data_IF_987277952486
#
_entry.id   IF_987277952486
#
_cell.length_a   1.000
_cell.length_b   1.000
_cell.length_c   1.000
_cell.angle_alpha   90.00
_cell.angle_beta   90.00
_cell.angle_gamma   90.00
#
_symmetry.space_group_name_H-M   'P 1'
#
loop_
_entity.id
_entity.type
_entity.pdbx_description
1 polymer ?
#
# COMPACT_ATOMS: atom_id res chain seq x y z
N UNK A 1 8.98 10.13 -18.09
CA UNK A 1 7.52 8.73 -18.28
C UNK A 1 7.24 9.13 -16.69
N UNK A 2 6.27 10.44 -16.76
CA UNK A 2 5.53 10.64 -15.12
C UNK A 2 4.75 9.36 -14.75
N UNK A 3 5.37 9.14 -13.62
CA UNK A 3 4.39 7.92 -12.82
C UNK A 3 3.19 8.98 -12.27
N UNK A 4 2.13 8.95 -12.99
CA UNK A 4 0.82 9.69 -12.48
C UNK A 4 -0.04 8.48 -11.41
N UNK A 5 0.26 8.65 -10.18
CA UNK A 5 -0.75 7.68 -9.26
C UNK A 5 -1.96 8.04 -9.96
N UNK A 6 -2.79 7.34 -10.16
CA UNK A 6 -4.28 6.91 -10.27
C UNK A 6 -5.15 7.45 -9.43
N UNK A 7 -5.72 8.03 -8.51
CA UNK A 7 -6.86 8.22 -7.36
C UNK A 7 -6.94 6.57 -6.68
N UNK A 8 -7.06 5.79 -7.66
CA UNK A 8 -7.07 4.30 -7.46
C UNK A 8 -6.29 3.64 -6.64
N UNK A 9 -4.76 4.04 -6.63
CA UNK A 9 -3.76 3.20 -6.38
C UNK A 9 -3.45 4.15 -5.04
N UNK A 10 -3.66 5.06 -4.44
CA UNK A 10 -3.52 5.97 -3.29
C UNK A 10 -3.93 5.09 -1.84
N UNK A 11 -5.51 4.51 -1.96
CA UNK A 11 -5.60 3.57 -0.75
C UNK A 11 -4.58 2.50 -0.53
N UNK A 12 -4.16 1.75 -1.74
CA UNK A 12 -3.77 0.50 -1.59
C UNK A 12 -2.11 1.08 -1.30
N UNK A 13 -1.85 2.34 -1.82
CA UNK A 13 -0.44 2.47 -0.56
C UNK A 13 -0.22 2.86 0.26
N UNK A 14 -1.28 3.39 0.76
CA UNK A 14 -1.68 3.41 2.22
C UNK A 14 -1.73 2.23 3.12
N UNK A 15 -2.68 1.40 2.39
CA UNK A 15 -2.78 0.13 3.04
C UNK A 15 -1.43 -1.20 3.00
N UNK A 16 -0.52 -0.22 2.11
CA UNK A 16 0.36 -1.42 1.91
C UNK A 16 1.81 -0.54 3.07
N UNK A 17 1.62 0.89 3.19
CA UNK A 17 2.84 0.99 3.88
C UNK A 17 2.43 0.95 5.43
N UNK A 18 1.36 1.25 5.85
CA UNK A 18 1.27 1.11 6.89
C UNK A 18 1.20 -0.48 7.71
N UNK A 19 1.53 -1.54 6.63
CA UNK A 19 1.93 -3.16 7.34
C UNK A 19 3.41 -3.18 6.71
N UNK A 20 3.99 -2.20 6.66
CA UNK A 20 5.27 -2.12 6.52
C UNK A 20 6.03 -2.07 5.09
N UNK A 21 5.35 -2.58 4.33
CA UNK A 21 5.53 -2.50 2.94
C UNK A 21 5.22 -1.94 1.96
N UNK A 22 6.44 -1.43 1.13
CA UNK A 22 6.49 -0.50 -0.20
C UNK A 22 6.15 -1.23 -1.15
N UNK A 23 4.76 -0.64 -1.97
CA UNK A 23 4.51 -0.68 -3.15
C UNK A 23 4.62 0.22 -4.33
N UNK A 24 5.32 -0.76 -5.36
CA UNK A 24 5.70 0.06 -6.40
C UNK A 24 4.54 -0.14 -7.64
N UNK A 25 3.81 0.59 -8.50
CA UNK A 25 3.57 0.31 -9.66
C UNK A 25 4.69 0.04 -10.82
N UNK A 26 4.28 -1.11 -11.27
CA UNK A 26 4.94 -1.69 -12.73
C UNK A 26 4.23 -1.54 -13.68
N UNK A 27 4.58 -1.53 -14.79
CA UNK A 27 3.75 -1.91 -15.87
C UNK A 27 2.38 -2.80 -16.22
N UNK A 28 2.16 -2.16 -17.07
CA UNK A 28 0.88 -3.08 -17.32
C UNK A 28 -0.25 -3.00 -16.19
N UNK A 29 -0.22 -1.76 -15.11
CA UNK A 29 -1.77 -2.11 -14.12
C UNK A 29 -0.85 -2.89 -12.73
N UNK A 30 0.21 -3.68 -12.89
CA UNK A 30 0.57 -4.59 -11.75
C UNK A 30 1.72 -3.76 -10.85
N UNK A 31 1.79 -4.41 -9.90
CA UNK A 31 2.16 -4.14 -8.52
C UNK A 31 3.32 -5.43 -7.67
N UNK A 32 4.12 -4.85 -7.52
CA UNK A 32 5.46 -5.17 -6.64
C UNK A 32 5.57 -4.51 -5.27
N UNK A 33 5.63 -5.42 -4.31
CA UNK A 33 5.31 -5.45 -2.89
C UNK A 33 6.81 -5.85 -2.01
N UNK A 34 7.51 -4.90 -1.75
CA UNK A 34 8.91 -5.23 -1.13
C UNK A 34 8.83 -4.68 1.01
N UNK A 35 9.55 -5.92 1.96
CA UNK A 35 9.69 -5.48 2.91
C UNK A 35 11.07 -4.69 2.61
N UNK A 36 11.48 -4.02 3.96
CA UNK A 36 12.61 -3.35 4.53
C UNK A 36 13.29 -4.18 5.44
N UNK A 37 14.39 -4.72 5.17
CA UNK A 37 15.02 -5.73 6.51
C UNK A 37 15.83 -4.62 6.81
N UNK A 38 15.79 -4.21 7.44
CA UNK A 38 17.09 -3.12 7.73
C UNK A 38 18.06 -2.33 6.89
N UNK A 39 18.92 -2.20 6.23
CA UNK A 39 19.85 -1.73 4.60
C UNK A 39 19.03 -2.24 3.81
N UNK A 40 18.25 -3.20 3.75
CA UNK A 40 17.86 -4.23 2.41
C UNK A 40 16.52 -3.89 2.23
N UNK A 41 16.19 -3.95 0.94
CA UNK A 41 14.85 -3.95 0.17
C UNK A 41 14.68 -5.39 -0.51
N UNK A 42 13.68 -6.20 0.22
CA UNK A 42 13.44 -7.24 -0.13
C UNK A 42 12.41 -7.51 -1.20
N UNK A 43 12.41 -8.20 -2.04
CA UNK A 43 10.96 -8.05 -2.90
C UNK A 43 10.51 -9.31 -2.81
N UNK A 44 9.44 -9.00 -2.38
CA UNK A 44 8.03 -10.05 -1.11
C UNK A 44 6.89 -10.56 -2.45
N UNK A 45 6.91 -9.90 -3.00
CA UNK A 45 5.66 -10.20 -4.38
C UNK A 45 5.81 -9.35 -5.30
N UNK A 46 5.87 -10.07 -7.05
CA UNK A 46 5.47 -8.90 -7.67
C UNK A 46 4.28 -9.56 -8.49
N UNK A 47 4.20 -8.63 -9.78
CA UNK A 47 3.18 -9.15 -10.86
C UNK A 47 2.00 -9.33 -10.45
N UNK A 48 1.89 -8.27 -9.23
CA UNK A 48 0.10 -8.52 -8.60
C UNK A 48 -0.43 -7.63 -9.27
N UNK A 49 -1.79 -8.03 -9.39
CA UNK A 49 -2.77 -7.25 -9.31
C UNK A 49 -3.39 -6.54 -8.22
N UNK A 50 -4.25 -4.85 -8.60
CA UNK A 50 -4.60 -3.84 -7.44
C UNK A 50 -5.37 -5.30 -6.29
N UNK A 51 -6.08 -6.35 -7.00
CA UNK A 51 -6.98 -7.01 -6.15
C UNK A 51 -6.13 -8.24 -5.02
N UNK A 52 -5.01 -8.66 -6.05
CA UNK A 52 -4.09 -9.18 -5.39
C UNK A 52 -3.42 -8.51 -4.16
N UNK A 53 -3.34 -7.31 -4.15
CA UNK A 53 -2.61 -6.45 -3.05
C UNK A 53 -3.52 -5.97 -2.03
N UNK A 54 -4.63 -6.01 -2.80
CA UNK A 54 -5.94 -5.28 -1.67
C UNK A 54 -6.36 -6.85 -0.43
N UNK A 55 -5.99 -7.61 -1.36
CA UNK A 55 -6.58 -9.08 -0.54
C UNK A 55 -5.26 -9.37 1.00
N UNK A 56 -3.75 -8.87 0.10
CA UNK A 56 -2.46 -9.30 1.15
C UNK A 56 -2.80 -8.18 2.42
N UNK A 57 -3.20 -6.91 1.96
CA UNK A 57 -3.93 -5.74 2.87
C UNK A 57 -4.81 -6.46 3.77
N UNK A 58 -5.50 -7.65 3.80
CA UNK A 58 -6.51 -8.47 4.47
C UNK A 58 -7.93 -7.63 4.06
N UNK A 59 -8.15 -6.78 2.98
CA UNK A 59 -9.75 -6.36 1.68
C UNK A 59 -9.99 -7.71 0.94
N UNK A 60 -10.44 -8.48 2.19
CA UNK A 60 -11.42 -9.87 0.77
C UNK A 60 -12.68 -9.41 1.29
N UNK A 61 -13.39 -10.23 0.27
CA UNK A 61 -14.80 -10.30 0.17
C UNK A 61 -15.48 -8.62 0.43
N UNK A 62 -16.14 -8.64 1.54
CA UNK A 62 -16.48 -7.19 1.48
C UNK A 62 -16.24 -6.68 2.81
N UNK A 63 -14.54 -6.93 3.15
CA UNK A 63 -13.99 -6.03 3.84
C UNK A 63 -13.14 -4.84 2.90
N UNK A 64 -13.52 -3.82 3.39
CA UNK A 64 -12.48 -2.65 2.71
C UNK A 64 -11.07 -2.11 2.98
N UNK A 65 -10.27 -1.88 2.44
CA UNK A 65 -8.81 -1.19 2.90
C UNK A 65 -8.64 -0.62 4.49
N UNK A 66 -9.10 0.20 4.27
CA UNK A 66 -9.85 1.30 5.79
C UNK A 66 -10.38 0.06 6.58
N UNK A 67 -11.05 -0.87 6.32
CA UNK A 67 -11.94 -1.52 7.84
C UNK A 67 -10.80 -2.88 8.26
N UNK A 68 -9.70 -3.08 7.02
CA UNK A 68 -8.84 -3.99 7.65
C UNK A 68 -7.50 -3.71 7.82
N UNK A 69 -6.89 -2.26 7.85
CA UNK A 69 -6.05 -1.62 8.54
C UNK A 69 -6.81 -1.47 10.13
N UNK A 70 -7.87 -0.55 10.08
CA UNK A 70 -8.40 -0.26 11.43
C UNK A 70 -8.77 -1.67 12.06
N UNK A 71 -8.59 -2.87 11.89
CA UNK A 71 -8.78 -4.14 12.31
C UNK A 71 -7.66 -4.31 13.09
N UNK A 72 -6.65 -4.12 12.02
CA UNK A 72 -5.26 -4.53 12.81
C UNK A 72 -4.91 -3.50 13.47
N UNK A 73 -5.90 -2.62 14.37
CA UNK A 73 -5.51 -1.63 15.38
C UNK A 73 -4.69 -0.23 14.58
N UNK A 74 -4.57 -0.32 13.38
CA UNK A 74 -4.14 0.92 12.78
C UNK A 74 -4.67 2.53 12.59
N UNK A 75 -4.51 3.19 12.79
CA UNK A 75 -5.24 4.80 11.90
C UNK A 75 -5.52 4.58 10.44
N UNK A 76 -6.70 4.79 9.67
CA UNK A 76 -6.42 5.16 8.53
C UNK A 76 -6.35 6.81 8.51
N UNK A 77 -5.57 7.32 7.68
CA UNK A 77 -5.45 8.77 7.48
C UNK A 77 -6.89 9.47 7.12
N UNK A 78 -7.03 10.61 7.59
CA UNK A 78 -8.25 11.61 6.85
C UNK A 78 -7.78 11.78 5.39
N UNK A 79 -6.90 11.78 5.19
CA UNK A 79 -6.51 12.00 3.48
C UNK A 79 -5.08 11.67 2.89
N UNK A 80 -4.84 11.32 1.53
CA UNK A 80 -3.63 11.21 1.47
C UNK A 80 -2.33 11.83 1.58
N UNK A 81 -2.99 12.87 1.75
CA UNK A 81 -1.88 14.73 2.12
C UNK A 81 -1.35 14.28 3.57
N UNK A 82 -2.54 13.92 4.45
CA UNK A 82 -2.27 13.77 5.89
C UNK A 82 -1.24 12.42 6.16
N UNK A 83 -1.81 11.31 5.07
CA UNK A 83 -0.33 10.27 5.40
C UNK A 83 0.87 10.48 5.21
N UNK A 84 0.56 11.28 3.92
CA UNK A 84 2.53 11.96 3.26
C UNK A 84 3.10 12.86 4.40
N UNK A 85 1.85 13.72 4.74
CA UNK A 85 2.37 14.47 6.12
C UNK A 85 3.05 13.43 7.38
N UNK A 86 2.61 12.44 7.76
CA UNK A 86 2.82 11.61 9.02
C UNK A 86 4.50 10.81 8.13
N UNK A 87 4.45 10.01 6.86
CA UNK A 87 5.57 9.78 6.33
C UNK A 87 6.91 10.66 6.31
N UNK A 88 6.90 11.89 6.00
CA UNK A 88 7.72 12.48 5.86
C UNK A 88 8.49 13.24 7.96
N UNK A 89 7.96 12.93 8.26
CA UNK A 89 8.05 13.63 10.01
C UNK A 89 8.81 12.13 10.54
N UNK A 90 9.82 11.73 9.75
CA UNK A 90 11.00 10.05 9.92
C UNK A 90 11.91 10.33 9.60
#
# INVERSE_FOLDING_TARGET
MSLAFSDLDKPLFIAAALRGWRLQRMSDDLYALFSRNGASVDLVADGLTFKDVANRCGASGTTTLRQAVERDGLTWPASFEAFLALARTV
#
